data_IF_910715262294
#
_entry.id   IF_910715262294
#
_cell.length_a   1.000
_cell.length_b   1.000
_cell.length_c   1.000
_cell.angle_alpha   90.00
_cell.angle_beta   90.00
_cell.angle_gamma   90.00
#
_symmetry.space_group_name_H-M   'P 1'
#
loop_
_entity.id
_entity.type
_entity.pdbx_description
1 polymer ?
#
# COMPACT_ATOMS: atom_id res chain seq x y z
N UNK A 1 -7.82 -8.61 -5.92
CA UNK A 1 -9.10 -7.69 -5.31
C UNK A 1 -9.42 -8.16 -3.70
N UNK A 2 -9.32 -7.73 -3.12
CA UNK A 2 -9.43 -8.16 -1.52
C UNK A 2 -11.32 -8.63 -1.25
N UNK A 3 -11.25 -9.62 -0.67
CA UNK A 3 -12.82 -10.02 -0.44
C UNK A 3 -13.31 -9.91 1.41
N UNK A 4 -12.25 -10.15 1.99
CA UNK A 4 -12.36 -10.08 3.51
C UNK A 4 -11.40 -10.11 4.04
N UNK A 5 -11.18 -9.39 5.38
CA UNK A 5 -10.03 -9.09 6.15
C UNK A 5 -10.61 -9.13 7.78
N UNK A 6 -9.85 -10.14 8.26
CA UNK A 6 -9.93 -10.26 9.67
C UNK A 6 -8.61 -10.49 10.34
N UNK A 7 -9.03 -9.30 11.75
CA UNK A 7 -7.92 -9.12 12.72
C UNK A 7 -8.04 -9.34 14.37
N UNK A 8 -7.28 -10.11 15.17
CA UNK A 8 -7.47 -10.36 16.63
C UNK A 8 -6.14 -10.00 17.22
N UNK A 9 -6.79 -9.62 18.49
CA UNK A 9 -5.44 -8.87 19.04
C UNK A 9 -4.48 -8.43 18.82
N UNK A 10 -4.65 -7.48 18.00
CA UNK A 10 -4.02 -6.67 17.64
C UNK A 10 -4.08 -5.15 17.51
N UNK A 11 -3.31 -3.88 17.97
CA UNK A 11 -3.31 -2.49 18.51
C UNK A 11 -4.84 -2.20 19.38
N UNK A 12 -6.45 -2.09 18.90
CA UNK A 12 -7.76 -1.54 19.45
C UNK A 12 -8.17 -3.21 19.28
N UNK A 13 -8.17 -4.25 18.55
CA UNK A 13 -8.73 -5.14 18.47
C UNK A 13 -8.66 -6.64 19.64
N UNK A 14 -9.14 -6.13 20.79
CA UNK A 14 -8.75 -7.51 21.39
C UNK A 14 -9.90 -9.29 20.96
N UNK A 15 -10.61 -9.03 20.69
CA UNK A 15 -12.30 -9.63 20.07
C UNK A 15 -11.34 -9.90 18.60
N UNK A 16 -12.16 -10.43 17.70
CA UNK A 16 -12.21 -10.70 16.07
C UNK A 16 -12.98 -9.50 15.71
N UNK A 17 -11.96 -8.79 14.81
CA UNK A 17 -12.82 -7.72 13.93
C UNK A 17 -13.27 -8.43 12.62
N UNK A 18 -14.07 -8.05 11.64
CA UNK A 18 -13.84 -8.35 10.26
C UNK A 18 -14.50 -7.27 9.31
N UNK A 19 -13.38 -6.96 8.28
CA UNK A 19 -14.18 -6.23 7.48
C UNK A 19 -14.04 -6.46 5.98
N UNK A 20 -15.33 -6.48 5.21
CA UNK A 20 -15.76 -7.30 4.08
C UNK A 20 -16.07 -6.14 2.80
N UNK A 21 -15.40 -6.27 1.65
CA UNK A 21 -16.09 -5.61 0.52
C UNK A 21 -16.79 -6.92 -0.20
N UNK A 22 -17.28 -7.88 0.42
CA UNK A 22 -18.38 -8.36 -0.22
C UNK A 22 -20.03 -7.63 -0.44
N UNK A 23 -20.07 -7.53 -2.30
CA UNK A 23 -21.62 -6.55 -1.76
C UNK A 23 -22.67 -7.59 -1.65
N UNK A 24 -23.61 -7.01 -0.92
CA UNK A 24 -25.03 -7.34 -1.01
C UNK A 24 -25.92 -7.59 -2.00
N UNK A 25 -27.08 -8.10 -1.52
CA UNK A 25 -27.97 -8.44 -2.57
C UNK A 25 -28.73 -7.02 -3.35
N UNK A 26 -28.61 -5.94 -2.53
CA UNK A 26 -28.74 -4.93 -3.24
C UNK A 26 -28.67 -4.24 -3.92
N UNK A 27 -29.31 -3.77 -5.06
CA UNK A 27 -29.18 -3.34 -6.66
C UNK A 27 -29.72 -1.96 -6.31
N UNK A 28 -30.09 -1.40 -5.53
CA UNK A 28 -31.00 0.05 -5.33
C UNK A 28 -30.01 1.14 -6.06
N UNK A 29 -28.41 1.35 -6.08
CA UNK A 29 -27.75 2.12 -6.30
C UNK A 29 -26.82 1.90 -7.43
N UNK A 30 -27.63 0.67 -8.16
CA UNK A 30 -26.71 -0.01 -9.74
C UNK A 30 -25.42 -0.93 -9.32
N UNK A 31 -25.15 -1.22 -10.36
CA UNK A 31 -23.72 -2.10 -10.58
C UNK A 31 -22.56 -1.63 -10.52
N UNK A 32 -22.58 -0.19 -10.69
CA UNK A 32 -20.84 0.52 -11.33
C UNK A 32 -19.86 0.01 -10.26
N UNK A 33 -20.15 0.17 -9.49
CA UNK A 33 -19.26 -0.05 -8.09
C UNK A 33 -19.12 -1.85 -7.63
N UNK A 34 -19.46 -2.43 -8.15
CA UNK A 34 -19.20 -3.84 -8.39
C UNK A 34 -18.50 -4.97 -8.65
N UNK A 35 -17.52 -5.39 -9.00
CA UNK A 35 -16.91 -5.98 -9.68
C UNK A 35 -17.48 -7.48 -9.15
N UNK A 36 -17.94 -8.23 -10.41
CA UNK A 36 -17.97 -10.34 -10.01
C UNK A 36 -17.18 -10.47 -10.64
N UNK A 37 -16.22 -11.59 -9.69
CA UNK A 37 -14.93 -12.97 -10.18
C UNK A 37 -16.00 -13.90 -9.64
N UNK A 38 -16.13 -14.60 -11.02
CA UNK A 38 -17.05 -15.74 -10.85
C UNK A 38 -18.42 -15.65 -9.96
N UNK A 39 -18.57 -16.10 -9.11
CA UNK A 39 -20.19 -16.05 -8.41
C UNK A 39 -19.87 -14.72 -7.28
N UNK A 40 -18.82 -14.00 -6.67
CA UNK A 40 -18.05 -13.48 -5.52
C UNK A 40 -18.29 -12.10 -6.35
N UNK A 41 -19.53 -11.11 -5.51
CA UNK A 41 -19.71 -10.35 -5.68
C UNK A 41 -18.62 -8.90 -5.00
N UNK A 42 -17.56 -7.90 -5.31
CA UNK A 42 -16.80 -7.06 -4.74
C UNK A 42 -17.08 -5.94 -4.87
N UNK A 43 -17.74 -5.20 -3.93
CA UNK A 43 -17.48 -3.24 -3.68
C UNK A 43 -15.65 -2.73 -4.44
N UNK A 44 -15.76 -2.13 -5.41
CA UNK A 44 -14.73 -1.14 -4.91
C UNK A 44 -14.74 -0.01 -4.52
N UNK A 45 -14.91 -0.02 -3.28
CA UNK A 45 -15.35 1.46 -2.75
C UNK A 45 -15.81 0.83 -1.20
N UNK A 46 -15.18 1.31 -0.20
CA UNK A 46 -15.85 1.30 1.04
C UNK A 46 -15.22 2.67 1.67
N UNK A 47 -15.94 3.13 2.81
CA UNK A 47 -15.67 3.99 4.06
C UNK A 47 -16.01 3.77 5.65
N UNK A 48 -15.18 4.01 6.04
CA UNK A 48 -14.93 3.48 7.65
C UNK A 48 -15.58 4.43 8.59
N UNK A 49 -16.68 4.78 8.77
CA UNK A 49 -17.15 5.91 9.62
C UNK A 49 -17.22 5.67 10.83
N UNK A 50 -17.31 6.14 11.93
CA UNK A 50 -17.62 6.14 13.54
C UNK A 50 -16.93 7.48 13.92
N UNK A 51 -17.04 6.98 15.87
CA UNK A 51 -16.50 8.15 16.33
C UNK A 51 -14.71 7.94 16.74
N UNK A 52 -14.28 9.07 17.03
CA UNK A 52 -12.78 9.05 17.50
C UNK A 52 -12.69 8.02 18.63
N UNK A 53 -11.31 7.40 17.91
CA UNK A 53 -10.60 6.31 18.80
C UNK A 53 -11.94 4.84 18.60
N UNK A 54 -12.27 4.90 17.71
CA UNK A 54 -13.86 4.05 17.24
C UNK A 54 -12.56 2.25 16.72
N UNK A 55 -11.55 2.85 16.52
CA UNK A 55 -10.47 1.11 15.78
C UNK A 55 -9.83 1.78 14.24
N UNK A 56 -10.83 3.21 13.52
CA UNK A 56 -10.56 3.18 12.01
C UNK A 56 -9.13 2.81 11.37
N UNK A 57 -8.04 3.74 12.39
CA UNK A 57 -7.29 4.13 11.65
C UNK A 57 -6.12 2.68 12.23
N UNK A 58 -6.55 1.91 13.22
CA UNK A 58 -6.21 0.62 13.38
C UNK A 58 -6.43 -0.53 12.42
N UNK A 59 -7.29 -0.31 12.19
CA UNK A 59 -7.84 -1.28 10.66
C UNK A 59 -7.03 -0.77 9.55
N UNK A 60 -7.08 0.11 9.33
CA UNK A 60 -5.97 0.57 8.32
C UNK A 60 -4.49 0.39 8.36
N UNK A 61 -4.07 0.52 9.66
CA UNK A 61 -2.70 0.17 10.01
C UNK A 61 -2.76 -1.51 9.95
N UNK A 62 -3.49 -2.25 10.42
CA UNK A 62 -3.36 -3.51 10.36
C UNK A 62 -3.27 -4.46 9.14
N UNK A 63 -3.77 -3.91 7.78
CA UNK A 63 -3.64 -3.93 6.42
C UNK A 63 -2.12 -3.67 6.00
N UNK A 64 -2.11 -2.23 6.38
CA UNK A 64 -0.29 -2.15 6.14
C UNK A 64 0.57 -2.53 6.88
N UNK A 65 0.52 -2.98 7.95
CA UNK A 65 1.06 -4.09 8.51
C UNK A 65 1.62 -5.73 7.95
N UNK A 66 -0.05 -6.12 7.44
CA UNK A 66 0.27 -7.49 6.84
C UNK A 66 1.24 -7.26 5.62
N UNK A 67 0.87 -5.98 4.78
CA UNK A 67 2.17 -5.53 3.46
C UNK A 67 3.07 -5.28 3.69
N UNK A 68 3.48 -4.68 5.00
CA UNK A 68 4.79 -4.61 5.29
C UNK A 68 5.84 -6.21 5.93
N UNK A 69 4.56 -6.74 6.52
CA UNK A 69 4.82 -8.33 7.31
C UNK A 69 5.55 -9.26 5.53
N UNK A 70 4.49 -8.98 4.51
CA UNK A 70 4.99 -9.90 3.14
C UNK A 70 6.33 -9.50 2.34
N UNK A 71 6.55 -8.04 2.56
CA UNK A 71 7.50 -7.47 1.50
C UNK A 71 8.57 -7.13 2.18
N UNK A 72 8.96 -6.76 3.32
CA UNK A 72 9.60 -6.60 4.18
C UNK A 72 10.89 -7.88 4.54
N UNK A 73 12.22 -7.71 4.49
CA UNK A 73 12.75 -9.32 5.15
C UNK A 73 13.33 -8.74 6.49
N UNK A 74 13.66 -9.85 6.87
CA UNK A 74 14.67 -9.41 8.37
C UNK A 74 15.99 -10.15 8.29
N UNK A 75 16.79 -9.12 8.58
CA UNK A 75 18.43 -9.60 8.59
C UNK A 75 18.77 -10.53 9.76
N UNK A 76 18.21 -10.18 11.27
CA UNK A 76 18.59 -10.71 12.05
C UNK A 76 17.18 -11.63 13.06
N UNK A 77 16.76 -12.93 13.74
CA UNK A 77 16.30 -13.45 14.47
C UNK A 77 15.51 -12.24 15.81
N UNK A 78 16.62 -11.80 15.91
CA UNK A 78 16.64 -11.29 17.36
C UNK A 78 15.47 -9.73 17.00
N UNK A 79 15.37 -9.36 15.43
CA UNK A 79 14.58 -8.05 15.46
C UNK A 79 13.16 -8.47 15.82
N UNK A 80 11.91 -7.67 16.18
CA UNK A 80 10.90 -7.90 16.69
C UNK A 80 10.24 -7.30 14.99
N UNK A 81 8.83 -8.64 15.33
CA UNK A 81 7.93 -9.09 13.91
C UNK A 81 7.36 -7.51 14.22
N UNK A 82 7.26 -6.73 14.49
CA UNK A 82 6.50 -5.37 14.53
C UNK A 82 5.08 -5.35 15.13
N UNK A 83 4.62 -7.07 15.24
CA UNK A 83 3.18 -6.96 16.02
C UNK A 83 2.98 -6.25 17.25
N UNK A 84 1.98 -5.63 17.58
CA UNK A 84 1.58 -4.81 18.20
C UNK A 84 0.14 -5.64 19.22
N UNK A 85 0.36 -6.33 20.13
CA UNK A 85 -1.12 -6.81 20.58
C UNK A 85 -1.89 -5.85 20.86
N UNK A 86 -3.02 -6.33 21.57
CA UNK A 86 -3.82 -5.69 22.58
C UNK A 86 -3.52 -5.36 24.01
N UNK A 87 -3.56 -3.92 24.51
CA UNK A 87 -2.45 -3.49 25.77
C UNK A 87 -3.54 -3.68 26.96
N UNK A 88 -5.09 -3.62 26.62
CA UNK A 88 -5.91 -3.32 27.90
C UNK A 88 -6.54 -4.42 28.40
N UNK A 89 -5.75 -5.25 28.57
CA UNK A 89 -6.41 -6.85 28.66
C UNK A 89 -5.07 -7.40 29.74
N UNK A 90 -5.74 -8.47 30.59
CA UNK A 90 -4.29 -9.21 31.44
C UNK A 90 -3.65 -10.17 30.51
N UNK A 91 -4.84 -10.72 29.56
CA UNK A 91 -4.26 -12.13 29.03
C UNK A 91 -3.38 -11.76 27.04
N UNK A 92 -4.10 -10.52 27.10
CA UNK A 92 -3.62 -10.73 25.23
C UNK A 92 -2.40 -9.50 24.85
N UNK A 93 -1.68 -9.14 25.58
CA UNK A 93 -0.25 -8.48 25.71
C UNK A 93 0.28 -9.81 25.56
N UNK A 94 0.40 -10.70 26.03
CA UNK A 94 1.35 -12.27 25.84
C UNK A 94 0.86 -13.63 25.00
N UNK A 95 -0.34 -13.03 24.74
CA UNK A 95 -1.28 -13.61 23.81
C UNK A 95 -0.97 -13.42 22.13
N UNK A 96 -0.94 -14.54 21.01
CA UNK A 96 -0.18 -14.32 19.46
C UNK A 96 -1.71 -13.40 19.32
N UNK A 97 -1.28 -12.63 17.91
CA UNK A 97 -2.18 -11.63 16.99
C UNK A 97 -2.89 -12.77 15.83
N UNK A 98 -3.48 -12.40 15.61
CA UNK A 98 -3.97 -12.97 14.19
C UNK A 98 -4.20 -12.58 13.14
N UNK A 99 -4.53 -12.74 12.26
CA UNK A 99 -4.58 -12.26 10.76
C UNK A 99 -4.99 -13.20 9.37
N UNK A 100 -5.96 -12.46 8.61
CA UNK A 100 -7.09 -13.73 7.94
C UNK A 100 -7.06 -12.54 6.73
N UNK A 101 -6.43 -12.89 5.46
CA UNK A 101 -6.56 -12.27 4.11
C UNK A 101 -7.34 -12.99 3.18
N UNK A 102 -8.80 -12.65 2.93
CA UNK A 102 -9.10 -13.38 1.68
C UNK A 102 -9.46 -12.44 0.39
N UNK A 103 -8.59 -12.74 -1.09
CA UNK A 103 -8.29 -12.02 -1.69
C UNK A 103 -8.13 -12.31 -3.17
N UNK A 104 -8.19 -11.99 -4.03
CA UNK A 104 -8.74 -12.71 -5.84
C UNK A 104 -7.13 -12.20 -6.28
N UNK A 105 -6.12 -12.62 -7.10
CA UNK A 105 -5.36 -12.29 -7.97
C UNK A 105 -5.67 -13.13 -9.23
N UNK A 106 -6.78 -12.31 -10.34
CA UNK A 106 -7.17 -12.49 -11.03
C UNK A 106 -8.52 -13.28 -10.96
N UNK A 107 -8.56 -14.41 -11.59
CA UNK A 107 -9.99 -15.69 -11.20
C UNK A 107 -9.76 -16.11 -9.77
N UNK A 108 -8.58 -16.08 -9.46
CA UNK A 108 -7.66 -17.04 -8.68
C UNK A 108 -8.47 -16.53 -6.83
N UNK A 109 -9.08 -17.65 -6.01
CA UNK A 109 -9.32 -16.86 -4.51
C UNK A 109 -7.89 -17.29 -3.76
N UNK A 110 -7.29 -16.58 -3.13
CA UNK A 110 -6.78 -16.76 -1.81
C UNK A 110 -7.18 -16.81 -0.56
N UNK A 111 -6.84 -17.97 0.73
CA UNK A 111 -6.88 -17.34 1.81
C UNK A 111 -5.79 -18.03 2.39
N UNK A 112 -5.11 -16.34 3.07
CA UNK A 112 -3.83 -16.21 3.70
C UNK A 112 -4.57 -16.35 5.52
N UNK A 113 -3.28 -17.28 5.87
CA UNK A 113 -3.66 -16.74 7.59
C UNK A 113 -2.57 -16.60 8.44
N UNK A 114 -2.00 -16.27 9.21
CA UNK A 114 -1.35 -15.73 10.15
C UNK A 114 -1.58 -15.25 11.76
N UNK A 115 -0.88 -16.31 12.22
CA UNK A 115 -0.57 -16.00 13.73
C UNK A 115 0.64 -15.35 13.95
N UNK A 116 1.39 -14.50 14.89
CA UNK A 116 2.80 -14.52 15.31
C UNK A 116 2.32 -13.73 16.67
N UNK A 117 3.41 -13.83 17.04
CA UNK A 117 3.85 -13.10 18.42
C UNK A 117 4.65 -11.84 18.19
N UNK A 118 5.16 -10.55 18.96
CA UNK A 118 6.21 -9.70 19.04
C UNK A 118 7.51 -10.56 18.31
N UNK A 119 7.89 -11.75 18.47
CA UNK A 119 9.27 -12.54 18.47
C UNK A 119 8.96 -13.63 17.33
N UNK A 120 7.83 -13.96 16.97
CA UNK A 120 8.12 -15.05 16.05
C UNK A 120 6.38 -15.11 15.33
N UNK A 121 6.95 -16.08 14.37
CA UNK A 121 5.32 -16.78 13.51
C UNK A 121 5.39 -17.69 14.20
N UNK A 122 4.12 -18.27 14.41
CA UNK A 122 3.50 -19.48 15.17
C UNK A 122 3.06 -20.14 13.64
N UNK A 123 1.91 -19.73 13.41
CA UNK A 123 1.74 -20.65 12.09
C UNK A 123 1.94 -18.98 10.99
N UNK A 124 1.36 -20.17 9.77
CA UNK A 124 1.53 -19.01 8.81
C UNK A 124 1.08 -19.62 7.10
N UNK A 125 -0.21 -19.32 6.52
CA UNK A 125 -0.61 -20.60 5.96
C UNK A 125 -1.02 -19.97 4.64
N UNK A 126 -0.61 -20.62 3.26
CA UNK A 126 -1.27 -19.93 2.46
C UNK A 126 -2.84 -20.95 1.31
N UNK A 127 -3.80 -21.13 1.26
CA UNK A 127 -4.46 -21.67 0.38
C UNK A 127 -4.96 -20.80 -0.93
N UNK A 128 -5.55 -21.39 -1.84
CA UNK A 128 -6.12 -21.25 -3.28
C UNK A 128 -7.33 -22.12 -3.50
N UNK A 129 -8.13 -21.07 -4.04
CA UNK A 129 -9.08 -22.16 -5.09
C UNK A 129 -9.38 -21.79 -6.38
N UNK A 130 -9.31 -22.60 -7.35
CA UNK A 130 -9.19 -22.20 -8.86
C UNK A 130 -10.80 -22.65 -9.59
N UNK A 131 -11.53 -21.61 -9.83
CA UNK A 131 -12.47 -22.01 -10.05
C UNK A 131 -12.74 -23.49 -11.52
N UNK A 132 -13.47 -24.14 -11.33
CA UNK A 132 -13.32 -25.08 -12.18
C UNK A 132 -15.13 -24.95 -13.28
N UNK A 133 -15.51 -24.41 -13.36
CA UNK A 133 -16.36 -23.67 -14.15
C UNK A 133 -17.04 -23.28 -13.60
N UNK A 134 -18.55 -24.27 -13.43
CA UNK A 134 -19.29 -23.84 -12.37
C UNK A 134 -19.75 -24.57 -11.17
N UNK A 135 -18.06 -25.18 -10.49
CA UNK A 135 -17.80 -25.77 -9.83
C UNK A 135 -17.06 -25.21 -8.67
N UNK A 136 -17.46 -25.33 -7.82
CA UNK A 136 -16.19 -24.67 -6.23
C UNK A 136 -14.89 -25.48 -6.70
N UNK A 137 -13.96 -25.46 -6.66
CA UNK A 137 -12.93 -26.24 -6.69
C UNK A 137 -12.31 -26.24 -4.92
N UNK A 138 -11.90 -27.85 -4.47
CA UNK A 138 -11.66 -27.83 -3.29
C UNK A 138 -10.30 -26.90 -2.80
N UNK A 139 -10.16 -26.26 -1.82
CA UNK A 139 -9.23 -25.65 -1.49
C UNK A 139 -7.93 -26.64 -1.05
N UNK A 140 -7.01 -25.88 -1.74
CA UNK A 140 -5.58 -26.39 -1.96
C UNK A 140 -4.35 -25.49 -1.29
N UNK A 141 -4.32 -26.01 -0.21
CA UNK A 141 -2.91 -26.09 0.78
C UNK A 141 -1.83 -25.30 -0.12
N UNK A 142 -1.34 -24.27 -0.19
CA UNK A 142 0.26 -24.13 -1.70
C UNK A 142 1.83 -24.04 -0.18
N UNK A 143 0.95 -23.72 0.87
CA UNK A 143 2.09 -23.69 1.84
C UNK A 143 1.54 -24.01 3.26
N UNK A 144 1.97 -24.47 4.22
CA UNK A 144 2.12 -24.05 5.78
C UNK A 144 3.46 -24.01 6.71
N UNK A 145 3.83 -23.30 7.52
CA UNK A 145 4.81 -22.74 8.39
C UNK A 145 4.27 -22.83 9.55
N UNK A 146 5.04 -23.75 10.59
CA UNK A 146 4.85 -23.80 12.02
C UNK A 146 6.11 -23.62 12.72
N UNK A 147 5.98 -22.99 14.17
CA UNK A 147 7.25 -22.69 14.85
C UNK A 147 7.21 -24.45 15.60
N UNK A 148 8.27 -25.20 15.42
CA UNK A 148 8.39 -26.16 16.37
C UNK A 148 10.17 -26.65 16.34
N UNK A 149 10.30 -27.39 17.72
CA UNK A 149 11.89 -27.57 18.17
C UNK A 149 12.77 -26.34 17.69
N UNK A 150 11.98 -25.12 18.15
CA UNK A 150 13.15 -24.06 17.68
C UNK A 150 13.19 -23.33 16.85
N UNK A 151 12.44 -24.01 15.44
CA UNK A 151 12.85 -23.23 14.42
C UNK A 151 11.60 -23.81 13.42
N UNK A 152 11.60 -22.41 12.05
CA UNK A 152 10.36 -22.64 11.45
C UNK A 152 10.32 -24.10 10.27
N UNK A 153 9.30 -24.83 10.61
CA UNK A 153 9.01 -26.31 9.57
C UNK A 153 7.98 -25.62 8.47
N UNK A 154 8.14 -25.75 7.28
CA UNK A 154 7.84 -25.41 6.05
C UNK A 154 7.30 -27.00 5.46
N UNK A 155 5.84 -26.82 5.63
CA UNK A 155 5.29 -27.76 4.35
C UNK A 155 4.82 -27.30 2.85
N UNK A 156 5.55 -27.64 1.87
CA UNK A 156 4.65 -27.24 1.10
C UNK A 156 4.07 -28.27 -0.05
N UNK A 157 3.22 -27.71 -0.69
CA UNK A 157 2.40 -28.90 -1.89
C UNK A 157 3.17 -29.65 -2.63
N UNK A 158 2.66 -30.93 -2.88
CA UNK A 158 2.76 -31.27 -4.00
C UNK A 158 2.60 -31.19 -5.47
N UNK A 159 1.77 -30.38 -5.40
CA UNK A 159 1.42 -29.74 -6.60
C UNK A 159 2.67 -28.52 -7.16
N UNK A 160 3.28 -27.91 -6.70
CA UNK A 160 4.35 -27.07 -6.60
C UNK A 160 5.52 -27.52 -7.53
N UNK A 161 5.52 -29.15 -7.49
CA UNK A 161 6.85 -29.65 -7.88
C UNK A 161 8.16 -29.26 -7.35
N UNK A 162 8.34 -28.98 -6.02
CA UNK A 162 9.48 -28.17 -5.91
C UNK A 162 10.15 -29.16 -5.63
N UNK A 163 12.03 -28.86 -6.13
CA UNK A 163 13.28 -29.76 -5.57
C UNK A 163 13.01 -29.53 -4.10
N UNK A 164 13.72 -31.10 -3.38
CA UNK A 164 13.64 -31.06 -1.79
C UNK A 164 14.67 -30.34 -1.18
N UNK A 165 15.71 -29.66 -1.68
CA UNK A 165 16.85 -28.70 -1.62
C UNK A 165 15.93 -27.33 -1.55
N UNK A 166 15.21 -26.81 -2.64
CA UNK A 166 14.57 -25.49 -2.81
C UNK A 166 13.91 -25.57 -0.89
N UNK A 167 12.82 -26.44 -0.90
CA UNK A 167 12.39 -26.52 0.52
C UNK A 167 13.48 -25.99 1.64
N UNK A 168 14.45 -27.36 1.63
CA UNK A 168 15.39 -26.90 2.84
C UNK A 168 16.20 -25.46 2.59
N UNK A 169 16.38 -24.77 1.52
CA UNK A 169 16.81 -23.06 1.70
C UNK A 169 16.05 -22.17 2.03
N UNK A 170 14.36 -22.58 1.53
CA UNK A 170 13.42 -22.00 2.58
C UNK A 170 13.21 -22.16 3.80
N UNK A 171 13.50 -22.90 4.29
CA UNK A 171 13.34 -23.09 5.78
C UNK A 171 14.77 -22.69 6.34
N UNK A 172 15.83 -22.75 5.66
CA UNK A 172 16.79 -21.88 6.63
C UNK A 172 17.15 -20.49 6.01
N UNK A 173 16.33 -19.96 5.11
CA UNK A 173 15.94 -18.49 5.52
C UNK A 173 15.06 -17.92 5.65
N UNK A 174 14.31 -18.93 6.30
CA UNK A 174 12.55 -18.51 6.93
C UNK A 174 12.79 -18.03 8.95
N UNK A 175 13.34 -16.88 8.44
CA UNK A 175 13.65 -16.25 10.16
C UNK A 175 12.23 -16.51 11.20
N UNK A 176 12.69 -16.91 12.29
CA UNK A 176 11.60 -16.60 13.26
C UNK A 176 10.26 -15.60 12.88
N UNK A 177 10.86 -14.59 13.01
CA UNK A 177 10.13 -12.89 12.90
C UNK A 177 10.08 -12.51 11.63
N UNK A 178 10.20 -13.15 10.35
CA UNK A 178 9.61 -12.49 8.95
C UNK A 178 8.36 -13.64 8.43
N UNK A 179 7.92 -13.08 7.51
CA UNK A 179 6.77 -13.48 6.45
C UNK A 179 7.52 -14.94 5.42
N UNK A 180 7.00 -15.88 5.34
CA UNK A 180 7.15 -16.90 4.29
C UNK A 180 7.89 -15.94 2.98
N UNK A 181 6.89 -15.27 2.55
CA UNK A 181 7.12 -14.49 1.47
C UNK A 181 8.23 -13.94 1.42
N UNK A 182 8.92 -13.14 2.67
CA UNK A 182 9.80 -12.56 2.31
C UNK A 182 11.50 -13.40 2.19
N UNK A 183 11.32 -14.67 3.01
CA UNK A 183 12.37 -15.73 2.76
C UNK A 183 11.62 -15.98 1.20
N UNK A 184 10.71 -16.80 0.83
CA UNK A 184 10.65 -16.67 -0.88
C UNK A 184 10.92 -15.95 -1.70
N UNK A 185 11.32 -14.98 -1.39
CA UNK A 185 11.91 -13.51 -2.38
C UNK A 185 13.45 -13.87 -2.51
N UNK A 186 14.20 -14.44 -1.15
CA UNK A 186 15.44 -14.67 -1.42
C UNK A 186 16.02 -16.32 -1.94
N UNK A 187 14.84 -16.71 -2.67
CA UNK A 187 15.21 -18.31 -3.40
C UNK A 187 14.96 -18.35 -5.17
N UNK A 188 15.97 -18.48 -5.23
CA UNK A 188 15.98 -19.01 -6.91
C UNK A 188 14.60 -20.17 -7.31
N UNK A 189 13.39 -20.49 -7.52
CA UNK A 189 12.86 -21.01 -7.68
C UNK A 189 11.64 -20.38 -8.33
N UNK A 190 10.81 -21.27 -9.09
CA UNK A 190 9.47 -21.14 -9.74
C UNK A 190 8.21 -21.58 -8.50
N UNK A 191 7.57 -20.71 -8.18
CA UNK A 191 6.23 -21.50 -7.42
C UNK A 191 4.98 -20.68 -7.99
N UNK A 192 4.72 -20.53 -9.43
CA UNK A 192 3.76 -19.71 -9.63
C UNK A 192 2.11 -19.06 -8.94
N UNK A 193 1.91 -19.93 -8.35
CA UNK A 193 0.68 -19.69 -7.19
C UNK A 193 1.11 -19.02 -6.11
N UNK A 194 2.09 -19.32 -5.69
CA UNK A 194 2.60 -18.61 -4.39
C UNK A 194 3.22 -17.13 -5.13
N UNK A 195 3.82 -17.11 -6.02
CA UNK A 195 4.79 -15.60 -6.99
C UNK A 195 3.59 -14.99 -6.66
N UNK A 196 2.43 -15.57 -7.91
CA UNK A 196 1.38 -14.60 -8.26
C UNK A 196 0.50 -13.90 -6.75
N UNK A 197 0.41 -14.53 -5.88
CA UNK A 197 0.24 -13.89 -4.40
C UNK A 197 1.23 -12.45 -4.33
N UNK A 198 2.70 -13.41 -4.01
CA UNK A 198 3.28 -12.36 -3.65
C UNK A 198 3.43 -10.72 -4.39
N UNK A 199 3.24 -11.07 -5.83
CA UNK A 199 3.72 -10.29 -6.71
C UNK A 199 2.17 -9.19 -6.40
N UNK A 200 0.68 -9.76 -6.07
CA UNK A 200 -0.21 -8.46 -6.08
C UNK A 200 -0.04 -8.58 -4.52
N UNK A 201 0.41 -8.66 -3.76
CA UNK A 201 0.86 -7.65 -2.68
C UNK A 201 1.91 -6.82 -2.53
N UNK A 202 2.55 -7.23 -3.16
CA UNK A 202 4.07 -6.13 -3.62
C UNK A 202 3.95 -5.17 -4.42
N UNK A 203 2.67 -5.50 -5.71
CA UNK A 203 2.71 -4.50 -6.64
C UNK A 203 1.30 -3.81 -6.66
N UNK A 204 0.57 -4.34 -6.41
CA UNK A 204 -1.27 -3.79 -6.28
C UNK A 204 -1.64 -3.75 -5.07
N UNK A 205 -1.14 -4.00 -3.93
CA UNK A 205 -1.76 -3.59 -2.55
C UNK A 205 -0.77 -2.25 -2.21
N UNK A 206 -1.02 -1.35 -2.17
CA UNK A 206 -0.37 -0.06 -2.17
C UNK A 206 -0.07 0.45 -0.24
N UNK A 207 1.16 1.09 -0.34
CA UNK A 207 1.20 1.83 1.12
C UNK A 207 -0.37 2.42 1.83
N UNK A 208 -0.02 2.28 3.04
CA UNK A 208 -1.17 3.24 3.87
C UNK A 208 -1.10 4.97 3.60
N UNK A 209 -1.63 5.49 3.15
CA UNK A 209 -1.28 7.04 3.12
C UNK A 209 -2.63 7.74 4.53
N UNK A 210 -1.76 8.19 5.34
CA UNK A 210 -2.21 8.97 6.57
C UNK A 210 -2.00 10.47 6.44
N UNK A 211 -2.55 11.15 7.39
CA UNK A 211 -2.06 12.53 7.49
C UNK A 211 -0.98 13.29 7.74
N UNK A 212 0.09 12.27 7.48
CA UNK A 212 1.70 12.69 7.98
C UNK A 212 2.23 12.09 6.29
N UNK A 213 1.63 11.42 5.73
CA UNK A 213 2.66 10.47 4.91
C UNK A 213 3.13 11.92 3.72
N UNK A 214 4.46 11.98 2.89
CA UNK A 214 4.62 13.37 2.40
C UNK A 214 4.87 11.90 0.76
N UNK A 215 3.83 12.55 0.23
CA UNK A 215 3.78 12.52 -0.90
C UNK A 215 4.58 12.87 -2.41
N UNK A 216 5.51 13.84 -1.92
CA UNK A 216 6.16 15.10 -3.02
C UNK A 216 6.94 13.86 -3.85
N UNK A 217 7.92 13.46 -3.06
CA UNK A 217 8.87 12.20 -4.04
C UNK A 217 8.05 11.46 -5.14
N UNK A 218 6.63 10.89 -4.13
CA UNK A 218 5.32 9.96 -5.40
C UNK A 218 5.33 10.43 -6.09
N UNK A 219 4.78 11.77 -6.07
CA UNK A 219 3.69 12.73 -7.25
C UNK A 219 5.25 13.21 -8.14
N UNK A 220 6.28 13.64 -7.85
CA UNK A 220 7.25 13.89 -8.57
C UNK A 220 7.87 12.95 -9.62
N UNK A 221 8.21 11.71 -9.08
CA UNK A 221 8.43 10.72 -9.44
C UNK A 221 7.36 10.34 -10.79
N UNK A 222 6.15 10.58 -10.98
CA UNK A 222 4.93 9.94 -11.51
C UNK A 222 5.17 10.69 -12.37
N UNK A 223 4.75 12.48 -12.44
CA UNK A 223 4.21 13.18 -13.21
C UNK A 223 5.96 13.23 -14.27
N UNK A 224 6.64 12.79 -13.73
CA UNK A 224 8.22 12.72 -14.26
C UNK A 224 8.04 11.71 -15.64
N UNK A 225 7.65 10.10 -14.84
CA UNK A 225 7.25 9.36 -15.85
C UNK A 225 6.56 8.85 -16.73
N UNK A 226 5.35 9.33 -16.36
CA UNK A 226 4.01 9.60 -16.97
C UNK A 226 2.97 10.56 -17.60
N UNK A 227 3.36 10.78 -18.89
CA UNK A 227 2.68 12.53 -19.07
C UNK A 227 1.44 11.73 -19.12
N UNK A 228 0.20 11.15 -18.73
CA UNK A 228 -0.83 10.78 -18.56
C UNK A 228 -1.43 11.69 -17.21
N UNK A 229 -0.16 10.96 -16.13
CA UNK A 229 -0.82 11.06 -14.86
C UNK A 229 -0.60 12.84 -14.73
N UNK A 230 0.72 14.08 -15.35
CA UNK A 230 0.25 15.20 -15.85
C UNK A 230 -0.94 16.01 -16.10
N UNK A 231 -1.46 15.03 -17.81
CA UNK A 231 -2.15 15.73 -18.49
C UNK A 231 -3.67 15.17 -16.96
N UNK A 232 -3.89 14.09 -16.10
CA UNK A 232 -4.78 14.33 -15.59
C UNK A 232 -4.64 15.39 -14.64
N UNK A 233 -4.22 15.24 -13.67
CA UNK A 233 -3.63 16.46 -12.97
C UNK A 233 -4.19 17.77 -13.21
N UNK A 234 -3.68 17.70 -14.24
CA UNK A 234 -4.26 19.45 -14.82
C UNK A 234 -5.71 19.70 -15.08
N UNK A 235 -5.86 18.79 -15.29
CA UNK A 235 -7.53 18.73 -15.57
C UNK A 235 -8.56 18.61 -14.60
N UNK A 236 -8.28 17.96 -13.48
CA UNK A 236 -8.59 18.01 -11.76
C UNK A 236 -7.92 19.34 -11.57
N UNK A 237 -7.08 20.39 -11.39
CA UNK A 237 -6.99 20.84 -10.63
C UNK A 237 -7.74 22.35 -11.45
N UNK A 238 -7.76 22.32 -13.11
CA UNK A 238 -8.89 22.67 -13.80
C UNK A 238 -10.54 22.52 -13.25
N UNK A 239 -11.04 21.65 -12.60
CA UNK A 239 -12.37 21.04 -12.02
C UNK A 239 -12.63 21.97 -10.80
N UNK A 240 -11.55 21.96 -9.80
CA UNK A 240 -11.05 22.27 -8.76
C UNK A 240 -11.04 23.72 -8.31
N UNK A 241 -11.16 24.37 -9.58
CA UNK A 241 -10.81 26.27 -9.83
C UNK A 241 -9.69 26.57 -9.24
N UNK A 242 -8.58 25.59 -9.20
CA UNK A 242 -7.31 25.82 -9.20
C UNK A 242 -6.88 27.24 -10.18
N UNK A 243 -5.99 27.77 -9.77
CA UNK A 243 -5.01 29.14 -11.01
C UNK A 243 -4.04 28.15 -11.58
N UNK A 244 -3.91 26.79 -11.50
CA UNK A 244 -2.50 26.02 -11.75
C UNK A 244 -3.21 25.71 -13.01
N UNK A 245 -1.87 26.01 -14.50
CA UNK A 245 -2.21 26.15 -15.70
C UNK A 245 -1.12 25.42 -16.15
N UNK A 246 -0.26 25.08 -15.95
CA UNK A 246 1.08 24.02 -15.93
C UNK A 246 1.54 23.50 -14.54
N UNK A 247 2.34 21.78 -14.92
CA UNK A 247 3.31 21.53 -14.00
C UNK A 247 4.44 21.30 -14.70
N UNK A 248 5.45 20.94 -14.10
CA UNK A 248 6.73 20.48 -14.67
C UNK A 248 7.78 20.26 -14.04
N UNK A 249 8.69 19.45 -14.25
CA UNK A 249 9.84 18.99 -13.65
C UNK A 249 10.99 19.83 -13.62
N UNK A 250 12.24 20.51 -12.96
CA UNK A 250 12.75 21.59 -13.06
C UNK A 250 13.82 20.47 -12.72
N UNK A 251 15.04 20.30 -13.17
CA UNK A 251 15.82 19.70 -12.62
C UNK A 251 16.68 20.80 -12.01
N UNK A 252 17.56 21.02 -11.04
CA UNK A 252 18.33 21.84 -10.19
C UNK A 252 19.46 21.39 -10.08
N UNK A 253 20.72 21.87 -10.53
CA UNK A 253 22.20 21.47 -10.19
C UNK A 253 22.46 22.51 -8.85
N UNK A 254 22.75 21.90 -7.66
CA UNK A 254 23.12 22.30 -6.61
C UNK A 254 24.30 23.31 -6.56
N UNK A 255 24.84 24.33 -6.32
CA UNK A 255 25.87 25.57 -6.22
C UNK A 255 26.31 24.95 -5.09
N UNK A 256 27.74 24.53 -4.95
CA UNK A 256 28.59 24.36 -3.99
C UNK A 256 28.44 25.26 -2.54
N UNK A 257 27.89 26.38 -2.40
CA UNK A 257 27.10 27.04 -1.52
C UNK A 257 26.24 26.32 -0.89
N UNK A 258 25.24 25.79 -1.58
CA UNK A 258 23.99 25.29 -1.42
C UNK A 258 24.20 23.75 -0.49
N UNK A 259 25.14 23.26 -1.58
CA UNK A 259 25.89 21.86 -1.03
C UNK A 259 26.44 22.07 0.13
N UNK A 260 27.15 23.10 1.26
CA UNK A 260 27.79 22.83 2.12
C UNK A 260 26.33 23.33 3.27
N UNK A 261 25.55 23.84 2.79
CA UNK A 261 24.50 24.47 3.64
C UNK A 261 23.84 23.06 3.20
N UNK A 262 23.22 22.41 2.84
CA UNK A 262 22.28 20.85 2.70
C UNK A 262 23.61 20.07 3.98
N UNK A 263 24.54 20.09 3.49
CA UNK A 263 25.55 18.53 4.73
C UNK A 263 25.56 19.78 6.09
N UNK A 264 25.08 21.30 6.43
CA UNK A 264 25.44 21.35 7.54
C UNK A 264 23.94 21.10 8.12
N UNK A 265 22.92 20.82 7.57
CA UNK A 265 21.46 21.34 7.90
C UNK A 265 20.72 20.11 8.38
N UNK A 266 21.01 19.12 8.03
CA UNK A 266 20.64 17.81 8.32
C UNK A 266 21.71 16.74 8.65
N UNK A 267 21.45 15.96 9.76
CA UNK A 267 22.08 14.70 9.90
C UNK A 267 21.64 13.44 9.15
N UNK A 268 23.00 13.51 8.05
CA UNK A 268 23.12 12.83 7.26
C UNK A 268 24.23 11.67 7.71
N UNK A 269 24.05 9.94 7.12
CA UNK A 269 24.63 9.25 7.27
C UNK A 269 26.31 9.32 6.54
N UNK A 270 27.11 9.15 7.40
CA UNK A 270 28.23 9.13 6.69
C UNK A 270 28.50 8.53 5.43
N UNK A 271 27.62 7.66 4.69
CA UNK A 271 27.19 7.34 3.59
C UNK A 271 26.77 8.37 2.47
N UNK A 272 25.75 8.67 2.88
CA UNK A 272 24.97 9.91 2.16
C UNK A 272 26.31 11.16 1.70
N UNK A 273 26.92 11.77 2.65
CA UNK A 273 28.26 12.15 2.92
C UNK A 273 29.23 12.48 1.65
N UNK A 274 29.97 10.53 1.60
CA UNK A 274 30.16 10.74 0.44
C UNK A 274 29.68 10.90 -0.84
N UNK A 275 28.55 10.30 -1.13
CA UNK A 275 28.04 10.52 -2.15
C UNK A 275 27.92 12.03 -2.89
N UNK A 276 27.86 12.74 -2.18
CA UNK A 276 27.23 13.92 -2.47
C UNK A 276 28.95 15.13 -2.00
N UNK A 277 30.15 14.31 -1.68
CA UNK A 277 31.43 15.07 -1.99
C UNK A 277 32.27 14.50 -3.14
N UNK A 278 31.74 13.44 -3.70
CA UNK A 278 32.71 13.04 -5.18
C UNK A 278 32.47 14.38 -6.22
N UNK A 279 33.36 14.76 -6.62
CA UNK A 279 33.38 15.85 -7.65
C UNK A 279 32.80 15.57 -8.68
N UNK A 280 32.94 14.24 -9.05
CA UNK A 280 32.04 13.77 -10.15
C UNK A 280 30.60 13.67 -10.32
N UNK A 281 29.93 13.40 -9.34
CA UNK A 281 28.11 13.84 -9.33
C UNK A 281 28.07 15.03 -9.30
N UNK A 282 27.39 15.71 -9.94
CA UNK A 282 26.77 16.79 -9.83
C UNK A 282 25.20 16.05 -9.35
N UNK A 283 25.48 16.64 -7.84
CA UNK A 283 24.15 16.89 -7.33
C UNK A 283 23.22 17.64 -7.39
N UNK A 284 22.20 16.91 -8.09
CA UNK A 284 21.28 17.40 -9.14
C UNK A 284 19.59 16.77 -8.13
N UNK A 285 19.01 17.94 -7.72
CA UNK A 285 17.96 17.69 -7.49
C UNK A 285 16.71 17.74 -8.42
N UNK A 286 15.60 17.18 -8.30
CA UNK A 286 14.24 17.54 -8.97
C UNK A 286 13.22 17.79 -8.39
N UNK A 287 12.90 19.46 -8.97
CA UNK A 287 11.38 20.11 -8.08
C UNK A 287 10.50 20.48 -9.04
N UNK A 288 9.09 20.23 -8.34
CA UNK A 288 7.81 20.47 -8.98
C UNK A 288 7.67 21.84 -9.16
N UNK A 289 7.63 22.26 -10.63
CA UNK A 289 7.06 23.52 -10.88
C UNK A 289 5.72 23.94 -11.24
N UNK A 290 4.94 24.62 -10.69
CA UNK A 290 3.61 24.98 -11.11
C UNK A 290 3.13 25.98 -11.30
N UNK A 291 2.88 26.50 -12.75
CA UNK A 291 2.82 27.58 -13.42
C UNK A 291 1.11 27.89 -13.39
N UNK A 292 0.82 29.55 -12.58
CA UNK A 292 0.14 29.95 -12.25
C UNK A 292 -0.04 30.76 -13.25
N UNK A 293 -1.68 31.01 -13.83
CA UNK A 293 -1.86 32.22 -14.77
C UNK A 293 -3.21 33.34 -14.65
N UNK A 294 -2.60 34.41 -14.38
CA UNK A 294 -3.35 35.28 -13.50
C UNK A 294 -3.20 36.52 -14.23
N UNK A 295 -5.06 36.84 -14.34
CA UNK A 295 -5.41 37.78 -15.30
C UNK A 295 -5.61 39.08 -14.43
N UNK A 296 -5.10 40.11 -15.10
CA UNK A 296 -5.31 41.40 -14.57
C UNK A 296 -5.78 42.22 -15.64
N UNK A 297 -5.71 43.98 -15.09
CA UNK A 297 -6.10 45.08 -16.11
C UNK A 297 -4.97 44.76 -17.59
N UNK A 298 -4.06 44.03 -17.54
CA UNK A 298 -2.77 44.27 -18.28
C UNK A 298 -2.56 43.34 -19.50
N UNK A 299 -3.48 42.04 -19.14
CA UNK A 299 -3.80 40.96 -19.58
C UNK A 299 -3.44 39.82 -18.56
N UNK A 300 -3.39 38.32 -19.63
CA UNK A 300 -2.69 37.58 -18.73
C UNK A 300 -1.28 37.38 -18.43
N UNK A 301 -0.91 36.93 -17.25
CA UNK A 301 0.91 36.66 -16.90
C UNK A 301 0.69 35.35 -16.09
N UNK A 302 1.82 35.03 -16.47
CA UNK A 302 2.28 33.18 -16.11
C UNK A 302 3.42 33.48 -14.91
N UNK A 303 2.93 33.53 -13.55
CA UNK A 303 4.02 32.59 -12.42
C UNK A 303 4.55 31.55 -12.45
N UNK A 304 5.50 31.46 -12.22
CA UNK A 304 5.77 30.13 -11.82
C UNK A 304 6.37 29.73 -10.30
N UNK A 305 5.39 28.70 -9.60
CA UNK A 305 5.82 28.54 -8.26
C UNK A 305 6.57 27.61 -7.56
N UNK A 306 7.32 26.89 -7.28
CA UNK A 306 7.70 25.54 -6.67
C UNK A 306 6.68 24.71 -5.93
N UNK A 307 6.62 23.09 -5.53
CA UNK A 307 5.79 22.41 -4.66
C UNK A 307 5.77 22.87 -3.49
N UNK A 308 7.36 23.92 -2.60
CA UNK A 308 7.07 24.26 -1.44
C UNK A 308 6.52 25.24 -1.36
N UNK A 309 6.45 25.81 -2.32
CA UNK A 309 5.78 27.34 -2.63
C UNK A 309 3.86 27.03 -2.27
N UNK A 310 3.39 26.26 -3.00
CA UNK A 310 2.26 25.68 -2.58
C UNK A 310 1.19 25.55 -1.20
N UNK A 311 -0.01 25.58 -1.22
CA UNK A 311 -0.03 24.90 0.18
C UNK A 311 -0.73 23.68 0.21
N UNK A 312 -0.56 23.48 1.73
CA UNK A 312 -0.49 22.24 2.44
C UNK A 312 -1.38 21.53 1.54
N UNK A 313 -3.13 21.75 1.17
CA UNK A 313 -4.04 21.62 0.39
C UNK A 313 -3.73 21.36 -1.47
N UNK A 314 -3.55 22.05 -1.82
CA UNK A 314 -3.07 21.91 -2.87
C UNK A 314 -1.39 20.42 -2.99
N UNK A 315 -0.26 20.41 -2.32
CA UNK A 315 -0.22 19.57 -2.42
C UNK A 315 -0.59 18.09 -2.03
N UNK A 316 -1.55 18.37 -0.74
CA UNK A 316 -2.46 17.09 -0.36
C UNK A 316 -2.98 16.48 -1.39
N UNK A 317 -4.04 17.40 -2.31
CA UNK A 317 -4.59 16.81 -3.24
C UNK A 317 -4.31 16.13 -4.19
N UNK A 318 -2.75 16.87 -4.70
CA UNK A 318 -2.30 16.29 -5.71
C UNK A 318 -1.39 15.08 -5.64
N UNK A 319 -0.82 14.93 -4.71
CA UNK A 319 -0.39 13.52 -4.06
C UNK A 319 -1.04 12.54 -3.61
N UNK A 320 -2.97 12.73 -3.25
CA UNK A 320 -3.36 11.86 -2.66
C UNK A 320 -3.90 11.14 -4.15
N UNK A 321 -4.15 12.12 -5.21
CA UNK A 321 -4.84 11.74 -6.27
C UNK A 321 -4.04 11.39 -7.37
N UNK A 322 -2.50 11.70 -6.90
CA UNK A 322 -1.59 10.85 -8.06
C UNK A 322 -1.55 9.18 -7.53
N UNK A 323 -1.80 9.31 -6.20
CA UNK A 323 -2.01 8.16 -5.57
C UNK A 323 -3.48 6.84 -6.07
N UNK A 324 -4.13 7.66 -6.13
CA UNK A 324 -5.66 6.93 -6.37
C UNK A 324 -5.38 6.61 -7.55
N UNK A 325 -5.15 7.74 -9.35
CA UNK A 325 -4.84 7.52 -10.41
C UNK A 325 -4.06 6.26 -10.22
N UNK A 326 -2.46 6.11 -10.17
CA UNK A 326 -1.73 5.02 -10.24
C UNK A 326 -2.68 3.79 -9.61
N UNK A 327 -3.25 3.83 -8.55
CA UNK A 327 -4.04 2.65 -8.06
C UNK A 327 -4.99 1.97 -9.38
N UNK A 328 -5.54 2.94 -9.51
CA UNK A 328 -6.56 3.07 -10.93
C UNK A 328 -6.34 2.13 -11.96
N UNK A 329 -5.10 2.61 -12.41
CA UNK A 329 -4.22 1.94 -13.49
C UNK A 329 -4.08 0.53 -13.43
N UNK A 330 -3.46 0.80 -12.32
CA UNK A 330 -2.98 -1.34 -11.80
C UNK A 330 -3.90 -1.93 -11.57
N UNK A 331 -5.47 -1.50 -11.19
CA UNK A 331 -6.49 -2.72 -10.29
C UNK A 331 -6.03 -2.83 -9.39
N UNK A 332 -5.27 -1.91 -8.15
CA UNK A 332 -4.80 -2.27 -7.04
C UNK A 332 -5.98 -1.87 -5.90
N UNK A 333 -5.10 -2.41 -4.71
CA UNK A 333 -5.70 -1.74 -3.46
C UNK A 333 -5.20 -0.89 -2.65
N UNK A 334 -5.88 0.38 -2.38
CA UNK A 334 -5.21 1.66 -1.44
C UNK A 334 -6.10 1.82 -0.64
N UNK A 335 -5.43 2.35 1.01
CA UNK A 335 -6.32 2.90 2.17
C UNK A 335 -5.71 4.32 2.28
N UNK A 336 -6.73 4.91 2.56
CA UNK A 336 -6.35 6.41 3.24
C UNK A 336 -7.14 6.79 4.46
N UNK A 337 -6.14 7.06 4.99
CA UNK A 337 -6.67 7.44 6.35
C UNK A 337 -6.61 8.85 6.71
N UNK A 338 -7.90 9.40 7.04
CA UNK A 338 -8.29 11.00 7.11
C UNK A 338 -8.31 11.20 6.00
N UNK A 339 -8.81 11.05 4.75
CA UNK A 339 -9.06 11.86 3.45
C UNK A 339 -9.03 13.04 3.73
N UNK A 340 -10.04 13.55 4.08
CA UNK A 340 -10.24 15.03 4.19
C UNK A 340 -9.34 15.80 5.00
N UNK A 341 -8.29 15.08 5.63
CA UNK A 341 -6.83 15.69 6.51
C UNK A 341 -6.35 16.99 5.27
N UNK A 342 -6.45 17.93 5.57
CA UNK A 342 -6.04 19.51 4.94
C UNK A 342 -6.62 19.63 3.69
N UNK A 343 -7.81 18.96 3.23
CA UNK A 343 -8.46 19.47 1.88
C UNK A 343 -9.62 19.96 2.58
N UNK A 344 -10.67 20.83 1.63
CA UNK A 344 -11.86 21.39 1.39
C UNK A 344 -12.95 20.68 1.24
N UNK A 345 -14.30 20.36 1.87
CA UNK A 345 -14.89 19.38 1.89
C UNK A 345 -15.32 18.77 0.70
N UNK A 346 -15.40 20.09 -0.02
CA UNK A 346 -15.51 19.76 -1.80
C UNK A 346 -14.89 19.07 -2.57
N UNK A 347 -13.44 19.47 -2.17
CA UNK A 347 -12.28 19.13 -2.90
C UNK A 347 -12.59 17.51 -2.47
N UNK A 348 -12.73 16.98 -1.22
CA UNK A 348 -13.19 15.23 -0.90
C UNK A 348 -14.21 14.58 -1.87
N UNK A 349 -15.15 15.61 -1.94
CA UNK A 349 -16.42 14.95 -2.72
C UNK A 349 -15.33 14.89 -3.93
N UNK A 350 -14.62 16.00 -4.75
CA UNK A 350 -14.63 15.59 -6.16
C UNK A 350 -13.50 14.66 -6.14
N UNK A 351 -12.84 14.04 -5.42
CA UNK A 351 -12.21 12.81 -5.27
C UNK A 351 -12.78 11.87 -5.36
N UNK A 352 -13.82 11.65 -4.39
CA UNK A 352 -14.41 10.57 -4.46
C UNK A 352 -15.48 10.05 -5.25
N UNK A 353 -16.34 11.29 -5.90
CA UNK A 353 -17.04 11.18 -6.83
C UNK A 353 -16.70 11.43 -8.30
N UNK A 354 -15.52 11.59 -8.80
CA UNK A 354 -13.89 11.18 -9.25
C UNK A 354 -13.62 9.67 -9.80
N UNK A 355 -13.19 9.00 -8.55
CA UNK A 355 -13.39 8.08 -8.13
C UNK A 355 -14.63 7.05 -8.38
N UNK A 356 -15.49 7.21 -8.26
CA UNK A 356 -16.92 6.40 -8.11
C UNK A 356 -17.19 6.08 -9.30
N UNK A 357 -16.83 7.36 -10.04
CA UNK A 357 -17.25 7.31 -11.90
C UNK A 357 -16.60 6.74 -12.88
N UNK A 358 -15.08 6.55 -12.45
CA UNK A 358 -14.08 5.57 -13.24
C UNK A 358 -14.67 4.42 -13.18
N UNK A 359 -14.53 3.70 -14.43
CA UNK A 359 -14.11 2.13 -14.62
C UNK A 359 -12.64 1.34 -13.79
N UNK A 360 -13.58 0.52 -13.88
CA UNK A 360 -11.99 -0.67 -13.68
C UNK A 360 -12.37 -1.55 -11.88
N UNK A 361 -11.24 -2.72 -11.68
CA UNK A 361 -11.45 -3.10 -10.29
C UNK A 361 -10.03 -2.90 -9.30
N UNK A 362 -9.67 -1.52 -9.56
CA UNK A 362 -9.26 -1.01 -8.04
C UNK A 362 -10.22 -0.93 -6.86
N UNK A 363 -9.73 -0.96 -5.66
CA UNK A 363 -10.25 -0.73 -4.38
C UNK A 363 -9.99 0.48 -3.36
N UNK A 364 -10.51 1.08 -3.29
CA UNK A 364 -10.04 2.26 -2.61
C UNK A 364 -11.06 1.89 -0.81
N UNK A 365 -10.19 1.68 -0.13
CA UNK A 365 -10.62 2.30 1.25
C UNK A 365 -10.44 3.33 2.43
N UNK A 366 -11.10 4.12 2.74
CA UNK A 366 -11.13 5.44 3.38
C UNK A 366 -11.55 5.59 4.63
N UNK A 367 -10.95 6.37 5.25
CA UNK A 367 -11.62 6.95 6.32
C UNK A 367 -11.97 8.65 6.60
#
# INVERSE_FOLDING_TARGET
MIQEFKVKNYLSFRDEATFSFLATDDRSFGEDQVVTIGKTRLLRFAILYGANASGKSNLLQAFDFLRKFWTEGKTSDVESTRATPFLLDQQTPSAPSHFELTFFVGDTEYLYTLTLDRHRVHEETLLYHQPIGDKTSRAIQLFRRTWEGGRSVIELSASLKVPIFVKGELTAKCLPNMSFFAARARVNASMPPIDAARTWMQDLFFPLINPKTDLSDFLQNKVQEDAEVKGYLLSLLERADFNITGIHVEKKTLSDEEKQSFLQGKILLDEFKKLFLNEETKASWTDLMFEHTVQDARGKEKYVLSEGEQSAGTRRILGVETAIYDTEKRNGFLAIDEIESSLHPELVKLILDQYLNSEGQSQLLVT
#
